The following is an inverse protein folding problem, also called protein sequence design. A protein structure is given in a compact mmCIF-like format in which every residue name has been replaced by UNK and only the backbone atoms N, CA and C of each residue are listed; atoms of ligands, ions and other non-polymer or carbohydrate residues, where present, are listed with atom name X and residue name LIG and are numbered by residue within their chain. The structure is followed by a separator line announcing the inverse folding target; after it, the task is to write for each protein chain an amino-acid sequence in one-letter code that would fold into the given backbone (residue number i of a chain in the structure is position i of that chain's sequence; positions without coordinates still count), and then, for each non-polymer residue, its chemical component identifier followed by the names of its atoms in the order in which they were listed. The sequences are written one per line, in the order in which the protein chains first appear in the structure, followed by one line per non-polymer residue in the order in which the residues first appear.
data_IF_490832484032
#
_entry.id   IF_490832484032
#
_cell.length_a   1.000
_cell.length_b   1.000
_cell.length_c   1.000
_cell.angle_alpha   90.00
_cell.angle_beta   90.00
_cell.angle_gamma   90.00
#
_symmetry.space_group_name_H-M   'P 1'
#
loop_
_entity.id
_entity.type
_entity.pdbx_description
1 polymer ?
#
# COMPACT_ATOMS: atom_id res chain seq x y z
N UNK A 1 -14.77 -31.83 -17.35
CA UNK A 1 -15.96 -30.46 -16.84
C UNK A 1 -14.77 -29.54 -15.94
N UNK A 2 -14.52 -28.22 -16.37
CA UNK A 2 -13.73 -27.51 -15.86
C UNK A 2 -14.75 -26.64 -15.21
N UNK A 3 -14.01 -27.10 -13.33
CA UNK A 3 -14.56 -26.14 -12.31
C UNK A 3 -14.36 -24.81 -12.42
N UNK A 4 -15.06 -24.02 -13.22
CA UNK A 4 -15.27 -22.20 -13.26
C UNK A 4 -15.49 -21.98 -11.79
N UNK A 5 -14.68 -21.13 -10.86
CA UNK A 5 -15.36 -20.46 -9.71
C UNK A 5 -15.51 -18.93 -10.04
N UNK A 6 -16.71 -18.45 -9.83
CA UNK A 6 -16.52 -16.85 -9.52
C UNK A 6 -16.36 -16.15 -8.29
N UNK A 7 -15.65 -15.09 -8.00
CA UNK A 7 -15.47 -14.44 -6.77
C UNK A 7 -16.66 -13.15 -6.72
N UNK A 8 -17.25 -12.50 -6.24
CA UNK A 8 -18.08 -11.51 -6.30
C UNK A 8 -18.04 -10.67 -5.68
N UNK A 9 -17.84 -9.60 -5.86
CA UNK A 9 -17.38 -8.44 -4.55
C UNK A 9 -17.95 -7.15 -5.29
N UNK A 10 -18.29 -6.28 -4.07
CA UNK A 10 -18.28 -4.78 -3.60
C UNK A 10 -17.87 -4.37 -5.18
N UNK A 11 -18.50 -3.44 -5.95
CA UNK A 11 -18.28 -3.01 -7.17
C UNK A 11 -17.88 -1.61 -7.05
N UNK A 12 -16.56 -0.92 -7.22
CA UNK A 12 -15.51 0.22 -6.85
C UNK A 12 -16.06 1.12 -8.31
N UNK A 13 -16.43 2.27 -7.98
CA UNK A 13 -16.79 2.64 -8.95
C UNK A 13 -15.99 4.10 -8.93
N UNK A 14 -14.83 4.25 -8.87
CA UNK A 14 -13.73 4.90 -8.66
C UNK A 14 -12.86 4.25 -9.45
N UNK A 15 -12.84 2.99 -9.93
CA UNK A 15 -11.81 2.17 -10.65
C UNK A 15 -10.40 2.41 -9.58
N UNK A 16 -9.58 2.05 -10.05
CA UNK A 16 -7.77 2.19 -9.44
C UNK A 16 -7.86 3.26 -9.35
N UNK A 17 -6.68 3.11 -7.57
CA UNK A 17 -5.74 4.34 -7.19
C UNK A 17 -5.01 4.89 -8.70
N UNK A 18 -4.40 4.22 -9.55
CA UNK A 18 -3.28 4.85 -10.33
C UNK A 18 -4.23 5.47 -11.71
N UNK A 19 -5.31 5.57 -11.69
CA UNK A 19 -6.23 5.78 -12.68
C UNK A 19 -7.08 6.98 -11.93
N UNK A 20 -7.70 7.06 -10.80
CA UNK A 20 -7.72 7.79 -10.30
C UNK A 20 -6.79 9.11 -10.02
N UNK A 21 -5.48 8.67 -10.17
CA UNK A 21 -4.68 9.73 -9.47
C UNK A 21 -4.35 10.37 -11.23
N UNK A 22 -4.24 9.74 -12.22
CA UNK A 22 -4.26 10.26 -13.19
C UNK A 22 -5.41 11.45 -14.10
N UNK A 23 -6.40 10.76 -13.62
CA UNK A 23 -7.36 11.69 -14.37
C UNK A 23 -7.79 12.34 -13.33
N UNK A 24 -7.74 12.56 -12.19
CA UNK A 24 -8.22 13.72 -11.05
C UNK A 24 -6.82 14.37 -9.92
N UNK A 25 -5.71 13.92 -10.15
CA UNK A 25 -4.69 14.65 -9.32
C UNK A 25 -5.11 16.43 -9.30
N UNK A 26 -5.35 16.98 -10.28
CA UNK A 26 -5.03 18.20 -10.21
C UNK A 26 -6.38 18.96 -9.48
N UNK A 27 -7.39 18.33 -9.12
CA UNK A 27 -8.46 18.41 -8.27
C UNK A 27 -7.95 17.86 -6.88
N UNK A 28 -7.38 16.89 -6.74
CA UNK A 28 -6.75 16.61 -4.79
C UNK A 28 -6.23 17.47 -4.09
N UNK A 29 -6.85 17.87 -3.17
CA UNK A 29 -6.24 18.35 -2.30
C UNK A 29 -5.40 17.72 -0.99
N UNK A 30 -4.38 18.36 -0.70
CA UNK A 30 -3.74 17.57 0.46
C UNK A 30 -4.02 17.18 1.10
N UNK A 31 -5.70 17.59 1.76
CA UNK A 31 -6.13 16.66 2.78
C UNK A 31 -6.93 15.67 2.17
N UNK A 32 -7.14 15.47 0.50
CA UNK A 32 -7.73 14.67 -0.45
C UNK A 32 -6.60 13.73 -0.21
N UNK A 33 -5.42 13.56 -0.63
CA UNK A 33 -4.19 12.82 -0.56
C UNK A 33 -3.96 12.19 0.80
N UNK A 34 -3.96 12.94 1.64
CA UNK A 34 -3.64 12.43 3.72
C UNK A 34 -4.97 11.12 3.55
N UNK A 35 -5.80 11.49 3.59
CA UNK A 35 -7.26 10.70 3.35
C UNK A 35 -7.27 9.14 2.88
N UNK A 36 -6.55 9.35 1.03
CA UNK A 36 -6.15 8.59 0.65
C UNK A 36 -5.32 8.00 1.18
N UNK A 37 -4.05 8.15 1.52
CA UNK A 37 -2.76 7.24 2.27
C UNK A 37 -3.83 6.70 3.29
N UNK A 38 -3.95 7.63 4.43
CA UNK A 38 -5.15 6.71 5.86
C UNK A 38 -5.83 6.10 5.47
N UNK A 39 -6.83 5.86 4.53
CA UNK A 39 -7.69 4.50 4.13
C UNK A 39 -6.54 3.42 4.23
N UNK A 40 -5.63 3.44 2.90
CA UNK A 40 -4.68 2.56 3.18
C UNK A 40 -4.29 2.02 3.80
N UNK A 41 -3.42 2.79 4.94
CA UNK A 41 -2.95 2.13 6.16
C UNK A 41 -4.06 1.77 7.05
N UNK A 42 -5.30 2.06 7.36
CA UNK A 42 -6.37 1.86 8.17
C UNK A 42 -6.63 0.23 7.38
N UNK A 43 -6.97 0.35 6.25
CA UNK A 43 -7.24 -1.64 5.45
C UNK A 43 -5.31 -1.97 5.70
N UNK A 44 -4.69 -1.60 5.74
CA UNK A 44 -3.35 -2.30 5.79
C UNK A 44 -3.43 -2.63 7.55
N UNK A 45 -3.30 -2.05 8.67
CA UNK A 45 -3.60 -2.54 9.64
C UNK A 45 -4.30 -3.32 10.19
N UNK A 46 -5.65 -3.71 10.06
CA UNK A 46 -6.57 -4.31 10.12
C UNK A 46 -6.59 -6.01 9.56
N UNK A 47 -5.58 -5.75 7.83
CA UNK A 47 -4.69 -7.48 7.42
C UNK A 47 -3.89 -8.01 8.20
N UNK A 48 -2.88 -6.61 9.07
CA UNK A 48 -1.92 -7.47 9.73
C UNK A 48 -2.13 -7.84 11.47
N UNK A 49 -3.31 -7.00 11.90
CA UNK A 49 -4.07 -7.56 12.92
C UNK A 49 -4.85 -9.13 12.89
N UNK A 50 -5.01 -9.35 11.26
CA UNK A 50 -6.26 -10.58 10.96
C UNK A 50 -4.55 -11.71 10.88
N UNK A 51 -3.36 -11.47 10.96
CA UNK A 51 -1.73 -12.01 10.55
C UNK A 51 -1.72 -12.63 9.34
N UNK A 52 -2.75 -11.08 8.21
CA UNK A 52 -2.70 -11.24 6.87
C UNK A 52 -1.27 -10.47 6.21
N UNK A 53 -0.62 -10.97 5.43
CA UNK A 53 0.31 -10.13 4.45
C UNK A 53 -0.36 -10.31 3.05
N UNK A 54 -0.35 -8.72 2.53
CA UNK A 54 -1.16 -8.29 1.55
C UNK A 54 0.31 -8.76 0.49
N UNK A 55 1.62 -8.76 0.12
CA UNK A 55 2.20 -8.98 -0.41
C UNK A 55 2.61 -8.71 -1.81
N UNK A 56 1.69 -7.94 -2.34
CA UNK A 56 1.03 -7.42 -3.95
C UNK A 56 0.72 -5.66 -3.56
N UNK A 57 0.83 -5.17 -2.47
CA UNK A 57 -0.01 -3.77 -2.11
C UNK A 57 0.98 -2.91 -3.30
N UNK A 58 -0.07 -2.40 -4.18
CA UNK A 58 0.76 -0.88 -5.56
C UNK A 58 -0.63 -0.42 -5.68
N UNK A 59 -0.64 0.12 -6.47
CA UNK A 59 -1.63 1.40 -6.84
C UNK A 59 -3.03 0.50 -7.69
N UNK A 60 -2.46 -0.72 -8.39
CA UNK A 60 -3.42 -1.17 -9.20
C UNK A 60 -4.55 -2.35 -8.44
N UNK A 61 -3.85 -2.36 -7.30
CA UNK A 61 -4.17 -3.32 -6.24
C UNK A 61 -5.12 -2.50 -4.95
N UNK A 62 -5.32 -0.92 -5.32
CA UNK A 62 -6.40 -0.25 -4.29
C UNK A 62 -7.33 0.41 -5.48
N UNK A 63 -8.69 0.31 -5.07
CA UNK A 63 -9.47 0.76 -5.61
C UNK A 63 -10.21 1.55 -4.92
N UNK A 64 -11.03 2.57 -5.86
CA UNK A 64 -11.66 3.93 -4.88
C UNK A 64 -13.22 3.37 -5.13
N UNK A 65 -13.62 3.96 -4.07
CA UNK A 65 -14.94 4.01 -3.93
C UNK A 65 -16.01 5.11 -3.37
N UNK A 66 -16.74 5.81 -3.97
CA UNK A 66 -16.91 7.19 -3.41
C UNK A 66 -15.89 7.98 -2.84
N UNK A 67 -15.01 8.16 -3.50
CA UNK A 67 -13.69 8.89 -3.34
C UNK A 67 -13.08 8.30 -1.82
N UNK A 68 -13.29 6.95 -1.45
CA UNK A 68 -12.69 6.57 -0.23
C UNK A 68 -11.94 5.34 -1.08
N UNK A 69 -10.12 5.19 -0.64
CA UNK A 69 -9.31 4.32 -1.05
C UNK A 69 -9.82 2.69 -0.16
N UNK A 70 -9.92 1.75 -0.72
CA UNK A 70 -9.93 0.40 -0.72
C UNK A 70 -8.92 -0.65 -0.80
N UNK A 71 -8.14 -1.46 -0.38
CA UNK A 71 -7.33 -2.09 -0.25
C UNK A 71 -7.96 -4.38 -1.33
N UNK A 72 -7.58 -4.17 -2.73
CA UNK A 72 -8.03 -5.44 -3.17
C UNK A 72 -7.11 -6.18 -3.68
N UNK A 73 -7.34 -7.53 -4.11
CA UNK A 73 -6.71 -8.39 -5.15
C UNK A 73 -5.65 -9.24 -3.45
N UNK A 74 -6.29 -9.94 -2.98
CA UNK A 74 -5.77 -10.90 -2.15
C UNK A 74 -5.31 -12.33 -2.33
N UNK A 75 -4.90 -12.36 -3.88
CA UNK A 75 -4.50 -13.67 -4.81
C UNK A 75 -3.28 -14.19 -4.23
N UNK A 76 -2.59 -13.15 -3.79
CA UNK A 76 -1.26 -14.06 -2.93
C UNK A 76 -0.95 -13.80 -1.37
N UNK A 77 -2.05 -13.02 -1.08
CA UNK A 77 -1.54 -12.82 0.22
C UNK A 77 -1.61 -13.96 0.69
N UNK A 78 -1.12 -14.08 2.23
CA UNK A 78 -0.55 -15.21 2.81
C UNK A 78 -1.01 -14.94 4.59
N UNK A 79 -1.71 -15.97 5.28
CA UNK A 79 -1.05 -15.59 6.62
C UNK A 79 0.53 -15.99 7.32
N UNK A 80 0.45 -15.25 8.09
CA UNK A 80 2.37 -15.19 8.45
C UNK A 80 2.72 -16.95 8.88
N UNK A 81 2.13 -17.22 9.23
CA UNK A 81 2.37 -18.63 9.96
C UNK A 81 2.75 -19.30 8.72
N UNK A 82 1.75 -19.22 7.53
CA UNK A 82 2.32 -19.94 6.49
C UNK A 82 3.60 -19.65 5.53
N UNK A 83 4.35 -20.17 5.85
CA UNK A 83 5.93 -19.28 5.17
C UNK A 83 5.97 -20.34 4.07
N UNK A 84 5.38 -21.15 3.76
CA UNK A 84 6.06 -22.13 2.35
C UNK A 84 6.21 -21.47 1.37
N UNK A 85 7.04 -19.88 1.14
CA UNK A 85 7.81 -19.12 0.16
C UNK A 85 8.02 -19.63 -1.10
N UNK A 86 7.18 -19.75 -2.27
CA UNK A 86 7.56 -20.13 -3.19
C UNK A 86 6.69 -18.83 -4.39
N UNK A 87 7.74 -17.45 -3.89
CA UNK A 87 7.25 -16.38 -4.82
C UNK A 87 8.35 -16.17 -5.73
N UNK A 88 8.23 -16.79 -6.77
CA UNK A 88 8.60 -16.79 -8.02
C UNK A 88 9.12 -15.23 -9.01
N UNK A 89 10.34 -14.47 -8.20
CA UNK A 89 10.26 -13.29 -8.55
C UNK A 89 10.32 -12.87 -10.20
N UNK A 90 9.78 -13.67 -10.75
CA UNK A 90 10.08 -13.72 -12.36
C UNK A 90 8.19 -13.26 -12.51
N UNK A 91 7.08 -13.03 -11.77
CA UNK A 91 5.83 -13.09 -12.35
C UNK A 91 4.58 -12.55 -11.53
N UNK A 92 5.43 -12.03 -10.40
CA UNK A 92 3.88 -11.64 -9.08
C UNK A 92 4.88 -10.06 -8.90
N UNK A 93 4.11 -8.89 -8.86
CA UNK A 93 4.56 -7.77 -8.61
C UNK A 93 4.69 -6.58 -9.28
N UNK A 94 4.98 -5.25 -8.82
CA UNK A 94 5.42 -4.09 -10.00
C UNK A 94 6.60 -3.98 -9.03
N UNK A 95 7.89 -3.91 -9.37
CA UNK A 95 9.27 -3.83 -9.45
C UNK A 95 9.37 -3.13 -7.65
N UNK A 96 8.70 -1.60 -8.22
CA UNK A 96 8.67 -0.51 -7.69
C UNK A 96 8.50 -0.67 -5.88
N UNK A 97 7.21 -1.94 -5.66
CA UNK A 97 6.81 -1.77 -4.81
C UNK A 97 7.23 -3.08 -3.75
N UNK A 98 8.36 -3.79 -4.46
CA UNK A 98 8.52 -5.07 -4.06
C UNK A 98 9.55 -5.23 -2.60
N UNK A 99 9.85 -5.93 -2.17
CA UNK A 99 10.37 -5.67 -0.93
C UNK A 99 11.89 -5.84 -1.40
N UNK A 100 12.46 -4.65 -1.02
CA UNK A 100 14.12 -4.77 -1.94
C UNK A 100 15.41 -6.00 -1.27
N UNK A 101 15.18 -6.04 0.20
CA UNK A 101 15.87 -7.29 0.50
C UNK A 101 15.72 -9.06 -0.31
N UNK A 102 14.58 -8.89 -1.30
CA UNK A 102 14.24 -10.43 -2.36
C UNK A 102 15.08 -9.87 -3.64
N UNK A 103 15.34 -9.02 -3.84
CA UNK A 103 16.28 -8.83 -5.28
C UNK A 103 17.62 -9.25 -4.90
N UNK A 104 18.43 -9.32 -3.54
CA UNK A 104 19.23 -9.99 -2.85
C UNK A 104 19.41 -11.54 -2.57
N UNK A 105 18.39 -11.54 -1.84
CA UNK A 105 17.93 -13.08 -1.57
C UNK A 105 16.29 -13.16 -1.57
N UNK A 106 16.39 -13.93 -2.42
CA UNK A 106 14.66 -14.64 -3.43
C UNK A 106 14.11 -15.64 -1.82
N UNK A 107 15.05 -15.83 -0.68
CA UNK A 107 14.36 -16.51 0.40
C UNK A 107 14.45 -15.62 1.45
N UNK A 108 14.74 -14.27 1.26
CA UNK A 108 14.34 -13.44 2.09
C UNK A 108 12.70 -13.78 2.92
N UNK A 109 12.02 -13.69 3.70
CA UNK A 109 10.25 -13.87 3.90
C UNK A 109 10.05 -12.37 4.13
N UNK A 110 8.89 -12.13 3.74
CA UNK A 110 7.64 -11.26 3.49
C UNK A 110 7.37 -11.33 4.87
N UNK A 111 7.73 -10.16 5.37
CA UNK A 111 6.56 -9.96 6.48
C UNK A 111 5.96 -8.29 7.11
N UNK A 112 5.36 -8.10 7.53
CA UNK A 112 4.57 -6.68 7.76
C UNK A 112 5.80 -5.65 7.16
N UNK A 113 6.74 -5.57 7.39
CA UNK A 113 7.30 -4.40 7.19
C UNK A 113 8.13 -4.51 5.60
N UNK A 114 7.84 -5.20 5.13
CA UNK A 114 7.79 -5.76 2.96
C UNK A 114 6.09 -4.75 2.71
N UNK A 115 5.21 -5.13 3.76
CA UNK A 115 3.94 -4.32 3.14
C UNK A 115 4.25 -3.15 3.30
N UNK A 116 4.92 -2.51 4.54
CA UNK A 116 5.24 -1.08 4.57
C UNK A 116 5.87 -0.16 3.48
N UNK A 117 6.24 -1.07 3.01
CA UNK A 117 7.67 -0.30 2.20
C UNK A 117 6.77 -0.13 0.78
N UNK A 118 6.01 -1.32 0.47
CA UNK A 118 5.00 -1.02 -0.31
C UNK A 118 4.20 0.14 -0.33
N UNK A 119 3.99 0.30 0.91
CA UNK A 119 2.87 1.53 1.38
C UNK A 119 3.30 3.15 1.23
N UNK A 120 4.91 2.76 1.55
CA UNK A 120 6.05 4.27 1.61
C UNK A 120 6.20 4.52 -0.02
N UNK A 121 5.61 3.52 -0.36
CA UNK A 121 5.85 3.81 -2.27
C UNK A 121 4.47 4.55 -3.04
N UNK A 122 3.40 4.04 -2.29
CA UNK A 122 2.26 3.87 -2.49
C UNK A 122 1.94 5.91 -2.17
N UNK A 123 2.20 5.75 -0.71
CA UNK A 123 2.15 7.46 -0.15
C UNK A 123 3.32 8.21 -0.90
N UNK A 124 4.49 7.53 -1.79
CA UNK A 124 5.14 8.68 -2.62
C UNK A 124 4.09 8.67 -3.98
N UNK A 125 4.03 7.64 -4.43
CA UNK A 125 2.78 7.80 -5.89
C UNK A 125 1.68 8.91 -5.69
N UNK A 126 1.01 8.73 -4.46
CA UNK A 126 -0.23 9.70 -3.78
C UNK A 126 0.48 11.02 -3.83
N UNK A 127 1.50 11.16 -3.44
CA UNK A 127 1.94 12.63 -3.51
C UNK A 127 2.39 13.16 -5.18
N UNK A 128 2.58 12.56 -5.87
CA UNK A 128 3.56 12.94 -7.31
C UNK A 128 2.57 12.79 -8.44
N UNK A 129 1.41 12.02 -8.19
CA UNK A 129 0.10 11.82 -9.59
C UNK A 129 0.62 11.20 -10.31
N UNK A 130 1.84 10.36 -10.12
CA UNK A 130 2.67 9.43 -11.38
C UNK A 130 3.40 7.65 -10.79
N UNK A 131 2.76 7.15 -11.82
CA UNK A 131 3.69 5.60 -11.29
C UNK A 131 5.16 6.00 -11.04
N UNK A 132 5.39 5.05 -10.22
CA UNK A 132 6.77 5.25 -9.34
C UNK A 132 7.81 4.51 -10.44
N UNK A 133 8.75 5.47 -10.79
CA UNK A 133 10.27 4.55 -11.74
C UNK A 133 9.51 4.91 -12.87
N UNK A 134 8.33 5.71 -13.43
CA UNK A 134 7.60 6.09 -14.68
C UNK A 134 8.65 6.03 -15.78
N UNK A 135 10.15 6.59 -15.75
CA UNK A 135 10.70 6.67 -16.86
C UNK A 135 11.74 5.76 -17.00
N UNK A 136 11.45 4.80 -16.25
CA UNK A 136 12.96 3.32 -16.29
C UNK A 136 12.02 2.20 -16.82
N UNK A 137 11.86 1.97 -17.87
CA UNK A 137 11.37 0.58 -18.83
C UNK A 137 12.08 -0.92 -18.24
N UNK A 138 13.34 -0.67 -17.76
CA UNK A 138 14.26 -1.84 -17.63
C UNK A 138 13.81 -2.37 -16.19
N UNK A 139 13.23 -2.93 -15.89
CA UNK A 139 12.62 -3.76 -14.61
C UNK A 139 14.05 -4.65 -14.13
N UNK A 140 14.76 -5.20 -14.82
CA UNK A 140 16.03 -5.78 -14.05
C UNK A 140 17.22 -4.88 -13.83
N UNK A 141 17.19 -4.10 -14.56
CA UNK A 141 18.42 -2.55 -14.42
C UNK A 141 17.09 -1.93 -13.16
N UNK A 142 16.27 -1.77 -12.90
CA UNK A 142 14.93 -1.01 -11.50
C UNK A 142 15.36 -1.65 -10.40
N UNK A 143 15.18 -2.99 -10.48
CA UNK A 143 15.20 -3.96 -9.24
C UNK A 143 16.74 -3.45 -8.78
N UNK A 144 17.91 -4.02 -9.28
CA UNK A 144 19.46 -3.72 -9.27
C UNK A 144 19.58 -2.05 -8.79
N UNK A 145 18.55 -1.00 -8.88
CA UNK A 145 18.88 0.11 -8.45
C UNK A 145 18.19 0.37 -7.13
N UNK A 146 17.07 -0.57 -7.14
CA UNK A 146 16.39 -0.28 -5.85
C UNK A 146 17.05 -1.29 -4.82
N UNK A 147 17.54 -2.62 -4.84
CA UNK A 147 18.17 -3.25 -4.46
C UNK A 147 19.40 -2.47 -3.65
N UNK A 148 20.08 -1.33 -4.32
CA UNK A 148 21.36 -0.72 -4.37
C UNK A 148 20.99 0.11 -3.04
N UNK A 149 19.55 0.83 -2.72
CA UNK A 149 18.84 2.04 -2.13
C UNK A 149 18.70 2.51 -3.18
N UNK A 150 18.36 3.30 -4.22
CA UNK A 150 17.22 4.10 -5.00
C UNK A 150 16.36 4.31 -4.67
N UNK A 151 16.00 5.46 -4.53
CA UNK A 151 14.41 6.09 -4.61
C UNK A 151 14.30 7.20 -4.98
N UNK A 152 13.07 7.43 -5.10
CA UNK A 152 12.20 8.15 -6.03
C UNK A 152 12.33 9.82 -5.85
N UNK A 153 12.94 10.86 -6.17
CA UNK A 153 12.92 12.01 -5.61
C UNK A 153 11.31 12.98 -5.19
N UNK A 154 11.76 13.68 -4.13
CA UNK A 154 11.05 14.15 -3.21
C UNK A 154 10.07 15.12 -4.35
N UNK A 155 8.95 15.09 -3.93
CA UNK A 155 8.02 15.67 -4.79
C UNK A 155 7.61 17.24 -4.32
N UNK A 156 8.13 18.55 -4.95
CA UNK A 156 8.00 19.75 -4.41
C UNK A 156 6.56 20.21 -4.06
N UNK A 157 6.48 20.84 -3.21
CA UNK A 157 5.12 21.18 -2.60
C UNK A 157 4.29 20.19 -1.69
N UNK A 158 5.31 18.68 -1.73
CA UNK A 158 5.01 17.51 -0.90
C UNK A 158 5.03 18.51 1.36
N UNK A 159 4.01 18.14 1.96
CA UNK A 159 4.01 18.51 3.56
C UNK A 159 5.04 17.85 4.42
N UNK A 160 6.05 18.38 4.81
CA UNK A 160 7.74 17.72 5.59
C UNK A 160 7.05 16.60 5.92
N UNK A 161 6.19 16.86 6.93
CA UNK A 161 5.33 15.24 7.71
C UNK A 161 4.85 14.24 6.68
N UNK A 162 4.38 14.51 5.75
CA UNK A 162 4.06 13.34 4.52
C UNK A 162 5.19 12.62 3.99
N UNK A 163 6.13 13.72 3.55
CA UNK A 163 6.86 13.43 3.27
C UNK A 163 8.47 12.40 4.01
N UNK A 164 8.38 12.64 5.19
CA UNK A 164 9.26 11.98 6.48
C UNK A 164 7.90 10.53 6.67
N UNK A 165 7.21 10.67 6.81
CA UNK A 165 6.14 9.53 6.95
C UNK A 165 6.40 8.22 5.88
N UNK A 166 6.93 8.68 4.72
CA UNK A 166 6.58 8.29 3.41
C UNK A 166 8.02 7.44 3.31
N UNK A 167 8.92 8.29 3.73
CA UNK A 167 10.71 7.80 3.98
C UNK A 167 11.27 7.03 4.86
N UNK A 168 10.03 7.29 5.87
CA UNK A 168 10.57 5.66 6.91
C UNK A 168 10.04 4.86 6.32
N UNK A 169 8.48 4.75 6.15
CA UNK A 169 8.42 3.40 5.52
C UNK A 169 9.09 2.64 4.17
N UNK A 170 9.74 3.39 3.39
CA UNK A 170 10.29 2.72 2.69
C UNK A 170 11.92 2.69 2.44
N UNK A 171 12.44 2.59 4.11
CA UNK A 171 13.87 2.66 4.40
C UNK A 171 13.91 1.35 3.89
N UNK A 172 15.46 0.83 3.11
CA UNK A 172 15.81 0.45 2.81
C UNK A 172 16.36 -1.46 4.09
N UNK A 173 16.53 -0.85 5.39
CA UNK A 173 16.75 -1.86 6.06
C UNK A 173 15.21 -2.14 6.41
N UNK A 174 14.60 -3.16 6.75
CA UNK A 174 13.29 -3.65 7.43
C UNK A 174 12.90 -3.42 8.56
N UNK A 175 13.86 -3.13 9.35
CA UNK A 175 13.36 -2.99 11.31
C UNK A 175 13.80 -1.10 11.80
N UNK A 176 14.09 -0.52 10.39
CA UNK A 176 14.17 0.91 10.17
C UNK A 176 12.89 1.63 10.00
N UNK A 177 11.70 0.64 9.16
CA UNK A 177 10.77 1.28 8.79
C UNK A 177 9.75 1.51 9.77
N UNK A 178 8.82 2.27 9.72
CA UNK A 178 7.68 2.75 10.79
C UNK A 178 6.86 1.37 10.94
N UNK A 179 6.64 0.66 11.97
CA UNK A 179 5.37 -0.10 12.51
C UNK A 179 3.94 0.87 11.26
N UNK A 180 2.83 -0.13 11.35
CA UNK A 180 1.74 0.49 11.16
C UNK A 180 0.84 1.45 11.97
N UNK A 181 1.31 0.49 13.70
CA UNK A 181 0.96 2.09 14.91
C UNK A 181 1.60 3.03 14.97
N UNK A 182 2.72 3.07 14.87
CA UNK A 182 3.14 4.62 14.24
C UNK A 182 3.20 5.35 13.01
N UNK A 183 2.66 4.86 11.84
CA UNK A 183 2.24 5.16 10.92
C UNK A 183 0.80 6.17 10.71
N UNK A 184 -0.09 5.06 11.89
CA UNK A 184 -1.53 5.60 12.07
C UNK A 184 -1.11 7.12 13.23
N UNK A 185 -0.38 6.51 14.45
CA UNK A 185 -0.43 7.91 14.76
C UNK A 185 0.27 9.02 14.42
N UNK A 186 1.08 9.00 13.42
CA UNK A 186 1.37 10.33 12.09
C UNK A 186 0.25 11.19 11.60
N UNK A 187 -0.76 9.89 11.16
CA UNK A 187 -1.81 10.17 10.47
C UNK A 187 -3.06 10.95 11.60
N UNK A 188 -3.01 10.50 12.71
CA UNK A 188 -3.35 11.26 14.01
C UNK A 188 -2.72 12.62 14.31
N UNK A 189 -2.23 12.91 14.23
CA UNK A 189 -1.38 13.94 14.51
C UNK A 189 -1.30 14.82 13.22
N UNK A 190 -1.69 14.55 11.50
CA UNK A 190 -1.71 15.05 10.87
C UNK A 190 -3.98 15.45 11.12
N UNK A 191 -4.58 14.94 11.76
CA UNK A 191 -5.96 15.23 12.00
C UNK A 191 -7.02 14.33 11.65
N UNK A 192 -6.17 12.98 11.02
CA UNK A 192 -7.44 11.83 10.72
C UNK A 192 -7.35 10.85 11.89
N UNK A 193 -8.05 9.72 11.44
CA UNK A 193 -8.57 8.80 12.66
C UNK A 193 -9.34 9.79 13.92
N UNK A 194 -9.49 10.90 14.48
CA UNK A 194 -10.27 10.99 15.44
C UNK A 194 -12.12 11.06 14.78
N UNK A 195 -12.66 9.43 15.13
CA UNK A 195 -13.53 9.38 14.98
C UNK A 195 -14.27 8.29 16.16
N UNK A 196 -13.95 7.77 16.72
CA UNK A 196 -14.44 6.67 17.74
C UNK A 196 -13.28 6.73 18.97
N UNK A 197 -13.97 7.49 19.93
CA UNK A 197 -14.14 7.27 21.33
C UNK A 197 -15.32 7.65 21.98
N UNK A 198 -16.23 8.76 20.92
CA UNK A 198 -17.46 9.20 21.30
C UNK A 198 -18.52 8.57 20.40
N UNK A 199 -18.68 7.80 19.53
CA UNK A 199 -19.45 6.90 19.01
C UNK A 199 -20.17 5.54 19.61
N UNK A 200 -19.71 5.55 20.42
CA UNK A 200 -20.03 4.10 21.00
C UNK A 200 -21.14 3.93 21.72
N UNK A 201 -22.05 4.47 21.38
CA UNK A 201 -23.58 4.48 21.26
C UNK A 201 -24.35 5.06 19.50
N UNK A 202 -24.18 4.13 19.12
CA UNK A 202 -25.43 4.50 17.98
C UNK A 202 -24.77 2.97 16.68
N UNK A 203 -25.31 2.59 16.36
CA UNK A 203 -24.77 1.35 15.28
C UNK A 203 -23.48 0.44 14.74
N UNK A 204 -23.90 -0.56 14.99
CA UNK A 204 -22.75 -1.32 14.49
C UNK A 204 -22.88 -1.12 13.00
N UNK A 205 -21.93 -0.93 12.33
CA UNK A 205 -21.71 -1.54 10.67
C UNK A 205 -20.42 -2.60 10.76
N UNK A 206 -21.22 -3.72 11.33
CA UNK A 206 -20.11 -5.18 10.59
C UNK A 206 -20.61 -4.72 9.19
N UNK A 207 -19.88 -4.70 8.12
CA UNK A 207 -19.87 -4.82 6.61
C UNK A 207 -19.20 -6.54 6.69
N UNK A 208 -19.86 -7.21 6.75
CA UNK A 208 -19.80 -8.90 6.65
C UNK A 208 -19.36 -8.87 5.24
N UNK A 209 -18.51 -9.29 4.59
CA UNK A 209 -18.50 -10.30 3.73
C UNK A 209 -16.62 -9.84 2.74
N UNK A 210 -15.74 -10.45 3.16
CA UNK A 210 -14.17 -10.86 3.02
C UNK A 210 -14.25 -12.36 2.70
N UNK A 211 -14.65 -12.94 1.48
CA UNK A 211 -13.90 -14.17 1.37
C UNK A 211 -13.36 -14.22 0.09
#
# INVERSE_FOLDING_TARGET
KTNEYLLIMQYANGGDLQNHLKNNFKNLTWNDKKKLAFQIADGLNYLHNENILHRDLHSKNIVIHENNAKITDFGISKNQNNQSSTAYVGNFGVVAYMEPKRFIDPNFPYAEPSDIYSFGVLMWEISSGYPPFKDNDNKIALAVSISNGAREVTIPGTPKEYENLYKNCWNQEPEQRSSINEILGEFERMGFGNNVTNKLSEGIYLCSYYI
#
